data_IF_412825632621
#
_entry.id   IF_412825632621
#
_cell.length_a   1.000
_cell.length_b   1.000
_cell.length_c   1.000
_cell.angle_alpha   90.00
_cell.angle_beta   90.00
_cell.angle_gamma   90.00
#
_symmetry.space_group_name_H-M   'P 1'
#
loop_
_entity.id
_entity.type
_entity.pdbx_description
1 polymer ?
#
# COMPACT_ATOMS: atom_id res chain seq x y z
N UNK A 1 8.44 18.02 35.13
CA UNK A 1 9.07 17.66 34.34
C UNK A 1 8.65 17.76 32.88
N UNK A 2 8.36 18.90 31.57
CA UNK A 2 8.11 19.10 30.78
C UNK A 2 9.11 17.63 29.79
N UNK A 3 8.32 17.03 28.94
CA UNK A 3 9.31 16.31 27.87
C UNK A 3 9.80 17.18 27.02
N UNK A 4 10.83 16.79 26.53
CA UNK A 4 11.27 17.89 25.67
C UNK A 4 10.63 17.42 24.64
N UNK A 5 10.60 18.69 23.52
CA UNK A 5 9.82 18.29 22.47
C UNK A 5 10.61 17.16 21.50
N UNK A 6 9.82 16.83 20.54
CA UNK A 6 10.21 15.14 19.56
C UNK A 6 11.59 16.14 18.88
N UNK A 7 12.59 15.93 19.02
CA UNK A 7 13.51 16.46 17.55
C UNK A 7 13.04 15.54 15.88
N UNK A 8 12.62 17.42 15.57
CA UNK A 8 12.26 16.62 13.79
C UNK A 8 13.28 15.93 13.71
N UNK A 9 13.29 14.65 13.67
CA UNK A 9 14.31 13.72 12.94
C UNK A 9 14.26 14.59 11.77
N UNK A 10 15.09 14.89 11.28
CA UNK A 10 15.81 14.94 10.15
C UNK A 10 15.99 14.39 9.01
N UNK A 11 14.59 13.76 8.78
CA UNK A 11 14.00 12.82 7.77
C UNK A 11 14.77 13.02 5.94
N UNK A 12 15.62 12.32 5.61
CA UNK A 12 15.79 12.97 3.85
C UNK A 12 14.27 12.96 3.86
N UNK A 13 14.31 14.93 2.95
CA UNK A 13 13.16 14.86 1.60
C UNK A 13 12.80 13.67 0.93
N UNK A 14 11.73 13.36 1.15
CA UNK A 14 11.31 12.45 -0.08
C UNK A 14 11.68 12.79 -1.05
N UNK A 15 12.06 11.35 -1.97
CA UNK A 15 12.86 11.73 -3.23
C UNK A 15 11.98 12.53 -4.25
N UNK A 16 11.96 13.13 -5.14
CA UNK A 16 11.85 13.91 -5.87
C UNK A 16 10.54 12.94 -7.26
N UNK A 17 9.23 12.83 -7.30
CA UNK A 17 8.97 12.39 -8.38
C UNK A 17 9.06 11.90 -9.32
N UNK A 18 9.63 10.93 -10.24
CA UNK A 18 10.38 10.84 -11.50
C UNK A 18 9.22 10.96 -12.46
N UNK A 19 9.53 11.59 -13.46
CA UNK A 19 8.91 11.89 -15.03
C UNK A 19 8.27 10.48 -15.60
N UNK A 20 8.78 9.58 -15.79
CA UNK A 20 9.19 8.11 -16.38
C UNK A 20 9.83 7.15 -15.13
N UNK A 21 8.98 6.12 -15.59
CA UNK A 21 9.61 4.85 -14.70
C UNK A 21 10.57 3.95 -15.84
N UNK A 22 12.07 4.32 -16.32
CA UNK A 22 12.75 3.53 -17.39
C UNK A 22 13.78 2.31 -16.83
N UNK A 23 14.22 1.23 -17.45
CA UNK A 23 15.21 0.40 -17.28
C UNK A 23 16.49 1.06 -16.28
N UNK A 24 16.99 2.58 -16.62
CA UNK A 24 18.05 3.05 -16.21
C UNK A 24 17.88 3.52 -14.35
N UNK A 25 16.21 3.98 -14.88
CA UNK A 25 15.90 4.74 -13.57
C UNK A 25 15.75 3.68 -12.43
N UNK A 26 14.84 2.33 -12.67
CA UNK A 26 15.13 1.02 -12.19
C UNK A 26 16.57 0.12 -11.80
N UNK A 27 17.71 0.64 -12.43
CA UNK A 27 18.90 -0.16 -12.31
C UNK A 27 19.39 0.76 -11.07
N UNK A 28 19.47 1.98 -11.28
CA UNK A 28 20.68 3.14 -10.58
C UNK A 28 19.74 3.57 -9.39
N UNK A 29 18.29 3.67 -9.42
CA UNK A 29 17.71 3.72 -8.02
C UNK A 29 18.15 3.03 -6.64
N UNK A 30 18.85 3.28 -5.35
CA UNK A 30 19.12 2.34 -4.65
C UNK A 30 17.52 1.98 -4.02
N UNK A 31 17.57 0.61 -3.42
CA UNK A 31 16.36 0.29 -2.64
C UNK A 31 15.63 0.30 -2.26
N UNK A 32 16.72 1.19 -1.01
CA UNK A 32 15.41 2.08 -0.19
C UNK A 32 14.78 3.21 -0.64
N UNK A 33 15.20 4.12 -1.60
CA UNK A 33 14.36 5.19 -2.55
C UNK A 33 13.68 4.48 -3.42
N UNK A 34 14.36 3.13 -4.01
CA UNK A 34 13.31 2.74 -5.31
C UNK A 34 11.49 2.66 -5.07
N UNK A 35 10.82 2.09 -3.74
CA UNK A 35 9.36 1.65 -3.60
C UNK A 35 8.77 3.21 -3.45
N UNK A 36 9.25 3.74 -2.92
CA UNK A 36 9.01 5.54 -2.28
C UNK A 36 8.70 6.21 -3.72
N UNK A 37 9.88 6.37 -4.71
CA UNK A 37 9.90 6.92 -6.13
C UNK A 37 8.55 6.11 -6.89
N UNK A 38 8.36 4.38 -6.59
CA UNK A 38 7.33 4.52 -7.71
C UNK A 38 5.85 4.56 -7.15
N UNK A 39 5.97 4.39 -5.70
CA UNK A 39 4.35 4.98 -5.14
C UNK A 39 3.96 6.19 -5.44
N UNK A 40 5.07 7.13 -5.29
CA UNK A 40 4.61 8.72 -5.44
C UNK A 40 4.64 8.91 -6.69
N UNK A 41 5.46 8.33 -8.20
CA UNK A 41 4.86 8.19 -9.60
C UNK A 41 3.25 7.64 -9.76
N UNK A 42 3.26 6.37 -9.36
CA UNK A 42 1.45 6.43 -9.21
C UNK A 42 0.92 7.03 -8.95
N UNK A 43 1.12 7.43 -7.52
CA UNK A 43 0.48 8.38 -7.27
C UNK A 43 -0.35 9.81 -7.82
N UNK A 44 1.32 10.19 -8.37
CA UNK A 44 1.06 11.66 -9.21
C UNK A 44 -0.14 11.21 -10.56
N UNK A 45 -0.19 10.10 -11.23
CA UNK A 45 -0.51 9.48 -12.24
C UNK A 45 -2.32 9.66 -11.67
N UNK A 46 -2.28 9.00 -10.37
CA UNK A 46 -4.00 8.25 -10.38
C UNK A 46 -4.32 9.56 -9.06
N UNK A 47 -3.61 10.33 -8.30
CA UNK A 47 -4.53 11.28 -7.86
C UNK A 47 -5.22 10.94 -6.31
N UNK A 48 -6.80 11.42 -6.64
CA UNK A 48 -7.36 10.70 -5.55
C UNK A 48 -8.10 9.56 -6.53
N UNK A 49 -8.48 9.34 -7.76
CA UNK A 49 -8.71 7.91 -7.93
C UNK A 49 -7.39 6.55 -7.72
N UNK A 50 -7.73 6.70 -6.35
CA UNK A 50 -6.50 5.31 -5.92
C UNK A 50 -7.68 3.88 -6.22
N UNK A 51 -8.63 4.18 -6.78
CA UNK A 51 -9.97 2.34 -7.04
C UNK A 51 -8.70 1.47 -7.28
N UNK A 52 -9.31 0.36 -7.38
CA UNK A 52 -9.20 -0.72 -8.30
C UNK A 52 -9.60 -0.74 -9.31
N UNK A 53 -10.78 0.10 -9.28
CA UNK A 53 -11.58 -0.12 -10.38
C UNK A 53 -10.71 1.40 -11.73
N UNK A 54 -9.95 1.96 -11.33
CA UNK A 54 -9.32 2.87 -12.09
C UNK A 54 -8.70 2.98 -13.08
N UNK A 55 -9.41 3.44 -14.48
CA UNK A 55 -8.79 3.06 -15.47
C UNK A 55 -7.16 3.89 -15.61
N UNK A 56 -6.74 4.55 -14.66
CA UNK A 56 -5.58 4.93 -14.82
C UNK A 56 -5.00 4.05 -14.72
N UNK A 57 -4.54 3.09 -13.16
CA UNK A 57 -4.53 2.19 -12.43
C UNK A 57 -4.38 1.38 -13.20
N UNK A 58 -5.45 0.59 -14.14
CA UNK A 58 -5.57 -0.01 -15.31
C UNK A 58 -4.56 -0.23 -16.16
N UNK A 59 -4.53 1.10 -16.95
CA UNK A 59 -3.92 1.18 -17.65
C UNK A 59 -2.21 0.92 -17.78
N UNK A 60 -1.53 1.25 -16.61
CA UNK A 60 -0.64 0.80 -16.15
C UNK A 60 0.20 -0.15 -16.66
N UNK A 61 1.43 -0.41 -16.46
CA UNK A 61 2.03 -1.90 -16.55
C UNK A 61 1.66 -2.63 -15.42
N UNK A 62 1.54 -3.67 -15.69
CA UNK A 62 1.63 -5.21 -14.10
C UNK A 62 1.84 -4.48 -12.91
N UNK A 63 3.32 -4.23 -13.16
CA UNK A 63 4.21 -4.19 -12.01
C UNK A 63 3.89 -2.62 -11.31
N UNK A 64 4.15 -2.07 -11.77
CA UNK A 64 3.47 -0.54 -11.38
C UNK A 64 2.27 -0.52 -10.41
N UNK A 65 0.92 -1.36 -10.85
CA UNK A 65 0.11 -1.50 -10.56
C UNK A 65 -0.23 -2.03 -9.01
N UNK A 66 0.86 -3.66 -9.16
CA UNK A 66 0.41 -4.11 -8.37
C UNK A 66 1.52 -4.12 -7.09
N UNK A 67 2.90 -3.51 -7.34
CA UNK A 67 3.67 -2.02 -6.21
C UNK A 67 2.51 -1.32 -5.99
N UNK A 68 1.76 -0.57 -6.50
CA UNK A 68 1.23 0.53 -5.57
C UNK A 68 -0.40 -0.47 -4.74
N UNK A 69 -0.80 -0.92 -5.37
CA UNK A 69 -1.86 -1.97 -4.42
C UNK A 69 -1.56 -2.61 -3.37
N UNK A 70 0.08 -3.02 -3.38
CA UNK A 70 0.76 -3.41 -2.49
C UNK A 70 1.31 -2.43 -1.19
N UNK A 71 1.35 -1.82 -1.92
CA UNK A 71 2.41 -0.18 -0.91
C UNK A 71 1.03 0.40 -0.11
N UNK A 72 0.01 0.53 -1.16
CA UNK A 72 -1.26 1.33 0.00
C UNK A 72 -1.78 0.20 0.84
N UNK A 73 -2.18 -1.09 0.77
CA UNK A 73 -2.09 -1.49 1.80
C UNK A 73 -0.97 -1.81 3.09
N UNK A 74 -0.04 -2.19 2.35
CA UNK A 74 1.39 -2.26 3.52
C UNK A 74 1.82 -0.89 4.61
N UNK A 75 1.45 0.37 3.98
CA UNK A 75 1.26 1.47 4.39
C UNK A 75 -0.33 1.67 5.31
N UNK A 76 -0.84 1.37 5.39
CA UNK A 76 -2.22 1.09 6.50
C UNK A 76 -1.90 0.23 7.71
N UNK A 77 -1.84 -1.17 7.04
CA UNK A 77 -1.82 -2.57 7.99
C UNK A 77 -0.27 -2.01 9.04
N UNK A 78 1.15 -1.64 8.78
CA UNK A 78 2.05 -1.43 9.40
C UNK A 78 1.38 -0.28 10.27
N UNK A 79 0.40 0.65 10.43
CA UNK A 79 -0.01 2.07 10.76
C UNK A 79 -0.89 1.72 11.68
N UNK A 80 -2.37 0.69 11.33
CA UNK A 80 -2.97 0.89 12.16
C UNK A 80 -3.52 -0.86 11.86
N UNK A 81 -3.28 -1.53 10.97
CA UNK A 81 -3.41 -3.23 10.72
C UNK A 81 -4.65 -2.92 10.15
N UNK A 82 -5.09 -4.23 9.16
CA UNK A 82 -6.36 -4.32 8.86
C UNK A 82 -8.09 -3.43 9.08
N UNK A 83 -7.78 -3.25 10.37
CA UNK A 83 -8.85 -2.34 10.67
C UNK A 83 -8.97 -1.02 9.63
N UNK A 84 -7.59 -0.59 10.33
CA UNK A 84 -7.46 1.58 9.55
C UNK A 84 -7.56 0.83 8.04
N UNK A 85 -6.79 -0.10 7.55
CA UNK A 85 -7.15 -0.06 5.96
C UNK A 85 -8.53 -0.39 5.72
N UNK A 86 -9.35 -0.97 6.02
CA UNK A 86 -10.66 -1.23 5.22
C UNK A 86 -11.60 0.14 6.02
N UNK A 87 -11.10 0.87 7.09
CA UNK A 87 -11.85 2.15 7.54
C UNK A 87 -11.74 2.95 6.69
N UNK A 88 -10.09 3.26 6.12
CA UNK A 88 -9.85 4.57 4.97
C UNK A 88 -9.86 4.32 4.52
N UNK A 89 -10.05 4.85 3.28
CA UNK A 89 -9.90 5.05 1.61
C UNK A 89 -9.63 4.21 1.10
N UNK A 90 -8.14 4.30 1.69
CA UNK A 90 -7.01 2.68 1.23
C UNK A 90 -8.10 1.60 0.99
N UNK A 91 -8.79 1.23 1.82
CA UNK A 91 -9.58 -0.13 0.94
C UNK A 91 -10.18 -0.09 0.07
N UNK A 92 -9.96 0.76 -0.99
CA UNK A 92 -10.60 0.69 -2.05
C UNK A 92 -9.34 -0.30 -3.39
N UNK A 93 -8.53 -0.37 -2.73
CA UNK A 93 -7.43 -1.35 -3.22
C UNK A 93 -7.62 -2.95 -3.22
N UNK A 94 -8.48 -3.16 -2.38
CA UNK A 94 -8.53 -4.53 -1.50
C UNK A 94 -8.68 -5.40 -2.26
N UNK A 95 -9.56 -5.35 -3.67
CA UNK A 95 -10.27 -6.42 -4.16
C UNK A 95 -8.79 -7.17 -5.26
N UNK A 96 -7.78 -6.48 -5.56
CA UNK A 96 -6.59 -6.74 -6.11
C UNK A 96 -5.71 -6.99 -4.93
N UNK A 97 -5.59 -6.88 -3.65
CA UNK A 97 -4.45 -6.87 -2.92
C UNK A 97 -3.64 -8.42 -2.64
N UNK A 98 -4.59 -9.18 -2.79
CA UNK A 98 -3.98 -10.79 -2.59
C UNK A 98 -3.07 -11.45 -3.67
N UNK A 99 -4.26 -10.77 -4.89
CA UNK A 99 -3.37 -10.93 -6.72
C UNK A 99 -2.08 -10.27 -6.63
N UNK A 100 -1.99 -9.30 -6.12
CA UNK A 100 -1.00 -8.24 -5.99
C UNK A 100 0.35 -8.98 -5.26
N UNK A 101 -0.18 -9.47 -4.01
CA UNK A 101 0.97 -10.03 -3.30
C UNK A 101 1.02 -11.62 -4.11
N UNK A 102 0.72 -12.10 -4.55
CA UNK A 102 0.75 -13.58 -5.17
C UNK A 102 1.83 -13.04 -6.47
N UNK A 103 1.02 -12.06 -7.06
CA UNK A 103 2.67 -11.50 -8.33
C UNK A 103 4.03 -11.40 -7.58
N UNK A 104 4.08 -10.76 -6.41
CA UNK A 104 5.79 -10.91 -5.66
C UNK A 104 5.79 -11.90 -5.21
N UNK A 105 5.26 -13.24 -5.39
CA UNK A 105 5.89 -14.23 -4.84
C UNK A 105 5.47 -14.50 -3.39
N UNK A 106 4.45 -14.00 -3.03
CA UNK A 106 4.47 -14.50 -1.75
C UNK A 106 2.33 -14.62 -1.29
N UNK A 107 2.56 -15.84 -1.79
CA UNK A 107 1.09 -16.66 -1.35
C UNK A 107 0.55 -16.84 -0.24
N UNK A 108 1.75 -16.71 1.19
CA UNK A 108 1.34 -17.00 2.04
C UNK A 108 0.59 -15.46 2.79
N UNK A 109 1.10 -14.17 2.07
CA UNK A 109 0.62 -12.64 2.29
C UNK A 109 -0.78 -13.02 1.86
N UNK A 110 -0.86 -13.75 0.66
CA UNK A 110 -1.94 -13.65 -0.43
C UNK A 110 -3.08 -14.09 0.59
N UNK A 111 -3.23 -15.35 1.05
CA UNK A 111 -3.93 -15.76 2.29
C UNK A 111 -3.95 -15.31 3.34
N UNK A 112 -3.27 -14.39 3.62
CA UNK A 112 -3.52 -13.52 5.02
C UNK A 112 -4.68 -12.59 4.34
N UNK A 113 -4.42 -11.82 3.42
CA UNK A 113 -5.37 -10.73 2.72
C UNK A 113 -6.89 -11.26 2.61
N UNK A 114 -7.01 -12.47 1.58
CA UNK A 114 -7.78 -12.60 1.83
C UNK A 114 -8.73 -13.26 3.01
N UNK A 115 -8.30 -13.70 3.86
CA UNK A 115 -8.52 -14.28 5.31
C UNK A 115 -9.28 -12.82 6.13
N UNK A 116 -8.22 -11.45 5.71
CA UNK A 116 -8.94 -10.42 5.95
C UNK A 116 -10.26 -9.41 5.48
N UNK A 117 -10.09 -9.93 4.23
CA UNK A 117 -10.96 -9.92 3.20
C UNK A 117 -12.46 -9.96 3.37
N UNK A 118 -12.40 -11.44 3.97
CA UNK A 118 -13.26 -12.46 4.53
C UNK A 118 -13.98 -12.17 5.85
N UNK A 119 -12.97 -11.14 6.90
CA UNK A 119 -13.78 -10.91 7.80
C UNK A 119 -14.29 -9.36 7.93
N UNK A 120 -13.32 -8.66 6.83
CA UNK A 120 -14.43 -7.48 6.61
C UNK A 120 -15.71 -7.27 5.86
N UNK A 121 -16.33 -8.79 5.36
CA UNK A 121 -17.92 -8.89 5.05
C UNK A 121 -18.65 -8.75 5.80
N UNK A 122 -18.07 -9.08 6.85
CA UNK A 122 -18.97 -9.34 8.38
C UNK A 122 -18.69 -7.83 9.04
N UNK A 123 -17.41 -7.38 8.82
CA UNK A 123 -17.52 -6.09 9.57
C UNK A 123 -17.44 -4.61 8.96
N UNK A 124 -17.92 -4.58 7.60
CA UNK A 124 -18.06 -3.51 6.85
C UNK A 124 -19.40 -2.71 7.75
N UNK A 125 -20.63 -3.10 8.04
CA UNK A 125 -21.11 -2.26 8.52
C UNK A 125 -20.98 -1.69 9.72
N UNK A 126 -20.05 -2.22 10.54
CA UNK A 126 -19.51 -1.70 11.84
C UNK A 126 -18.41 -0.37 11.70
N UNK A 127 -17.73 -0.64 10.90
CA UNK A 127 -16.81 0.29 9.69
C UNK A 127 -17.77 1.69 9.18
N UNK A 128 -18.50 1.53 8.57
CA UNK A 128 -18.96 1.96 7.77
C UNK A 128 -20.14 3.49 8.75
N UNK A 129 -20.59 2.44 9.70
CA UNK A 129 -21.37 3.96 10.44
C UNK A 129 -20.29 4.39 11.89
N UNK A 130 -19.22 3.64 11.63
CA UNK A 130 -17.91 4.34 12.84
C UNK A 130 -17.36 5.79 11.37
N UNK A 131 -17.70 5.70 10.30
CA UNK A 131 -17.33 6.53 9.06
C UNK A 131 -18.09 7.35 8.81
N UNK A 132 -19.57 6.96 8.64
CA UNK A 132 -20.60 7.67 9.04
C UNK A 132 -20.60 9.23 9.97
N UNK A 133 -19.86 8.67 11.13
CA UNK A 133 -20.69 9.48 12.86
C UNK A 133 -18.80 9.94 12.74
N UNK A 134 -18.01 10.34 11.46
CA UNK A 134 -16.61 10.85 11.20
C UNK A 134 -15.92 11.50 12.52
N UNK A 135 -16.17 11.05 13.50
CA UNK A 135 -15.35 11.09 14.70
C UNK A 135 -14.24 10.30 14.92
N UNK A 136 -12.94 10.72 15.62
CA UNK A 136 -12.05 9.49 16.24
C UNK A 136 -12.38 8.73 17.02
N UNK A 137 -13.27 8.97 18.11
CA UNK A 137 -14.23 8.50 19.30
C UNK A 137 -14.95 7.24 18.00
N UNK A 138 -15.46 7.02 17.36
CA UNK A 138 -15.88 6.48 16.10
C UNK A 138 -14.67 5.60 15.88
N UNK A 139 -14.22 6.17 15.38
CA UNK A 139 -12.87 5.36 14.54
C UNK A 139 -12.79 4.53 15.92
N UNK A 140 -11.87 4.65 17.12
CA UNK A 140 -11.28 4.49 17.81
C UNK A 140 -12.15 2.78 18.76
N UNK A 141 -13.45 2.99 18.59
CA UNK A 141 -14.43 1.78 19.07
C UNK A 141 -14.12 1.02 18.15
N UNK A 142 -13.66 1.28 16.40
CA UNK A 142 -13.96 -0.14 15.84
C UNK A 142 -12.57 -1.26 16.30
N UNK A 143 -12.17 -1.12 17.19
CA UNK A 143 -10.73 -1.72 17.72
C UNK A 143 -11.31 -2.53 19.01
N UNK A 144 -12.35 -2.17 19.70
CA UNK A 144 -12.84 -3.12 20.51
C UNK A 144 -13.60 -4.08 19.56
N UNK A 145 -12.69 -5.24 20.30
CA UNK A 145 -13.22 -6.57 19.64
C UNK A 145 -13.09 -6.79 18.71
N UNK A 146 -11.83 -6.50 18.07
CA UNK A 146 -11.47 -6.15 16.84
C UNK A 146 -11.07 -7.59 15.82
N UNK A 147 -11.82 -7.75 14.75
CA UNK A 147 -11.31 -9.27 14.52
C UNK A 147 -10.44 -9.23 13.19
N UNK A 148 -9.76 -8.32 13.17
CA UNK A 148 -8.68 -8.40 12.69
C UNK A 148 -7.32 -8.69 13.00
N UNK A 149 -7.21 -8.55 14.43
CA UNK A 149 -6.08 -8.46 15.34
C UNK A 149 -5.01 -9.51 14.45
N UNK A 150 -5.53 -10.52 15.08
CA UNK A 150 -4.86 -11.91 14.30
C UNK A 150 -3.98 -12.11 13.26
N UNK A 151 -4.87 -11.53 12.41
CA UNK A 151 -4.30 -11.84 10.77
C UNK A 151 -3.61 -10.37 10.95
N UNK A 152 -3.72 -9.04 11.14
CA UNK A 152 -2.74 -7.82 11.55
C UNK A 152 -1.47 -8.18 12.06
N UNK A 153 -1.55 -8.98 12.98
CA UNK A 153 0.02 -9.26 14.14
C UNK A 153 0.52 -10.68 12.64
N UNK A 154 -0.05 -11.36 12.04
CA UNK A 154 0.26 -12.52 11.10
C UNK A 154 1.24 -11.70 10.15
N UNK A 155 0.22 -11.03 9.60
CA UNK A 155 0.73 -9.87 8.06
C UNK A 155 1.83 -8.89 8.89
N UNK A 156 1.84 -8.45 9.71
CA UNK A 156 3.35 -7.53 10.62
C UNK A 156 4.70 -8.75 10.96
N UNK A 157 4.10 -9.94 11.22
CA UNK A 157 5.29 -10.25 11.12
C UNK A 157 6.34 -10.83 9.67
N UNK A 158 5.28 -10.38 9.07
CA UNK A 158 6.12 -10.36 7.28
C UNK A 158 6.58 -9.41 6.76
N UNK A 159 6.55 -7.97 7.31
CA UNK A 159 6.88 -7.13 7.04
C UNK A 159 8.20 -6.52 6.10
N UNK A 160 9.15 -7.58 6.88
CA UNK A 160 10.94 -7.39 6.42
C UNK A 160 10.40 -8.12 4.91
N UNK A 161 9.91 -9.39 4.61
CA UNK A 161 9.91 -10.46 3.45
C UNK A 161 8.77 -10.13 2.43
N UNK A 162 8.16 -9.05 3.17
CA UNK A 162 7.17 -8.57 2.06
C UNK A 162 8.08 -7.00 1.02
N UNK A 163 8.78 -6.82 2.91
CA UNK A 163 9.61 -5.54 1.64
C UNK A 163 10.93 -6.37 0.65
N UNK A 164 11.01 -7.01 1.40
CA UNK A 164 12.50 -7.58 0.24
C UNK A 164 11.72 -8.25 -0.53
N UNK A 165 10.71 -8.87 -0.87
CA UNK A 165 10.38 -9.69 -2.22
C UNK A 165 9.50 -8.64 -3.29
N UNK A 166 9.08 -7.60 -2.52
CA UNK A 166 9.04 -6.59 -3.59
C UNK A 166 10.26 -5.82 -4.69
N UNK A 167 11.20 -5.90 -3.85
CA UNK A 167 12.57 -5.60 -3.85
C UNK A 167 13.21 -6.39 -5.14
N UNK A 168 13.33 -7.54 -4.96
CA UNK A 168 13.92 -8.77 -5.44
C UNK A 168 12.61 -8.59 -6.68
N UNK A 169 11.92 -8.63 -6.83
CA UNK A 169 10.95 -8.89 -8.19
C UNK A 169 11.05 -7.57 -8.83
N UNK A 170 11.29 -6.71 -8.51
CA UNK A 170 11.51 -5.19 -9.46
C UNK A 170 12.55 -5.58 -10.17
N UNK A 171 13.79 -5.78 -9.26
CA UNK A 171 15.15 -5.82 -9.73
C UNK A 171 15.59 -7.20 -11.19
N UNK A 172 14.56 -8.16 -10.63
CA UNK A 172 14.66 -9.44 -11.22
C UNK A 172 13.74 -8.77 -12.79
N UNK A 173 12.73 -8.24 -12.65
CA UNK A 173 11.37 -8.53 -13.90
C UNK A 173 11.64 -6.73 -14.16
N UNK A 174 12.41 -6.16 -14.49
CA UNK A 174 12.33 -4.75 -14.62
C UNK A 174 11.52 -4.09 -15.81
N UNK A 175 11.29 -4.93 -16.66
CA UNK A 175 9.77 -5.00 -17.87
C UNK A 175 9.02 -4.65 -17.59
N UNK A 176 8.30 -5.03 -16.54
CA UNK A 176 7.15 -5.09 -15.69
C UNK A 176 6.82 -3.77 -15.18
N UNK A 177 7.49 -2.97 -15.00
CA UNK A 177 7.44 -1.57 -14.18
C UNK A 177 7.88 -0.60 -15.33
N UNK A 178 8.16 -0.72 -16.20
CA UNK A 178 8.85 0.27 -17.19
C UNK A 178 7.41 1.02 -17.56
N UNK A 179 7.27 2.33 -17.50
CA UNK A 179 6.47 3.34 -18.14
C UNK A 179 7.26 4.35 -18.54
N UNK A 180 7.71 4.54 -20.03
CA UNK A 180 8.13 5.71 -20.07
C UNK A 180 7.13 6.80 -20.75
N UNK A 181 7.13 7.90 -19.63
CA UNK A 181 6.50 8.89 -20.20
C UNK A 181 6.07 9.03 -21.90
N UNK A 182 5.18 8.78 -22.83
CA UNK A 182 4.71 10.01 -23.56
C UNK A 182 5.01 10.91 -23.57
N UNK A 183 5.98 11.75 -24.68
CA UNK A 183 5.73 13.35 -24.56
C UNK A 183 4.10 13.47 -24.86
N UNK A 184 3.51 14.29 -24.07
CA UNK A 184 2.51 15.35 -24.78
C UNK A 184 2.80 15.60 -26.00
N UNK A 185 2.53 15.41 -27.04
CA UNK A 185 1.84 15.86 -28.30
C UNK A 185 1.58 17.39 -28.12
#
# INVERSE_FOLDING_TARGET
>A
MEQPPLEDFDLPPPPPTPDSITREFLARTPDDALEESLFAYVLSLVKDDISYDSPILRALPEGLRAHFVVSVLDAEVCNGGFAQFFFNSSGQVGPSSAEAFAFFGLPLVADIVEEAMQIHVHRAPRLDSARDQGTIEAFMKTYQDDPFRSVSERYLALSDEIRSARIRHIRAHPELFVHPTGGTA
#
